data_IF_719553098240
#
_entry.id   IF_719553098240
#
_cell.length_a   1.000
_cell.length_b   1.000
_cell.length_c   1.000
_cell.angle_alpha   90.00
_cell.angle_beta   90.00
_cell.angle_gamma   90.00
#
_symmetry.space_group_name_H-M   'P 1'
#
loop_
_entity.id
_entity.type
_entity.pdbx_description
1 polymer ?
#
# COMPACT_ATOMS: atom_id res chain seq x y z
N UNK A 1 39.24 36.64 -31.66
CA UNK A 1 39.23 36.43 -30.15
C UNK A 1 39.82 35.12 -30.27
N UNK A 2 40.71 35.44 -29.10
CA UNK A 2 41.39 33.85 -28.86
C UNK A 2 40.90 32.77 -28.35
N UNK A 3 40.81 31.24 -27.93
CA UNK A 3 39.92 30.54 -27.51
C UNK A 3 39.72 30.42 -26.01
N UNK A 4 40.97 31.00 -25.39
CA UNK A 4 40.42 31.10 -23.89
C UNK A 4 39.83 32.61 -23.61
N UNK A 5 39.42 33.53 -24.14
CA UNK A 5 38.72 34.58 -24.13
C UNK A 5 36.89 34.03 -24.40
N UNK A 6 36.69 33.29 -25.48
CA UNK A 6 35.64 32.97 -25.70
C UNK A 6 34.80 32.00 -25.21
N UNK A 7 36.05 30.57 -23.96
CA UNK A 7 35.81 30.10 -22.99
C UNK A 7 35.63 31.10 -21.74
N UNK A 8 36.05 31.61 -21.39
CA UNK A 8 35.64 32.50 -20.34
C UNK A 8 33.95 33.25 -20.33
N UNK A 9 34.06 34.01 -21.32
CA UNK A 9 32.83 34.32 -21.94
C UNK A 9 31.44 33.43 -21.77
N UNK A 10 31.80 32.65 -22.09
CA UNK A 10 30.76 31.22 -22.02
C UNK A 10 30.09 30.67 -20.63
N UNK A 11 31.61 30.52 -19.89
CA UNK A 11 31.46 30.66 -18.27
C UNK A 11 30.95 31.20 -17.60
N UNK A 12 30.94 32.88 -17.89
CA UNK A 12 30.09 33.55 -17.40
C UNK A 12 29.00 33.98 -17.64
N UNK A 13 28.46 33.91 -19.42
CA UNK A 13 27.12 33.61 -19.39
C UNK A 13 26.41 32.54 -18.86
N UNK A 14 26.92 31.35 -18.71
CA UNK A 14 26.24 29.88 -18.36
C UNK A 14 26.10 30.63 -16.50
N UNK A 15 27.01 30.94 -15.61
CA UNK A 15 27.03 30.93 -14.40
C UNK A 15 25.94 31.91 -14.21
N UNK A 16 25.99 33.23 -14.83
CA UNK A 16 24.91 34.05 -14.61
C UNK A 16 23.31 33.74 -15.03
N UNK A 17 23.16 32.57 -15.92
CA UNK A 17 22.11 32.10 -16.17
C UNK A 17 20.99 31.20 -14.79
N UNK A 18 19.88 32.11 -14.76
CA UNK A 18 19.30 31.13 -13.22
C UNK A 18 18.67 29.65 -13.61
N UNK A 19 19.55 29.41 -14.66
CA UNK A 19 19.12 27.79 -14.67
C UNK A 19 20.11 26.93 -14.70
N UNK A 20 21.34 27.42 -14.26
CA UNK A 20 22.71 26.89 -13.77
C UNK A 20 22.60 26.70 -12.34
N UNK A 21 21.79 27.23 -11.11
CA UNK A 21 22.06 26.55 -9.97
C UNK A 21 21.00 25.43 -10.06
N UNK A 22 19.52 25.55 -10.68
CA UNK A 22 19.26 23.76 -10.67
C UNK A 22 19.82 23.14 -10.84
N UNK A 23 21.00 22.87 -11.86
CA UNK A 23 21.25 21.72 -12.58
C UNK A 23 22.87 21.77 -11.46
N UNK A 24 23.47 22.53 -10.58
CA UNK A 24 24.28 22.31 -9.95
C UNK A 24 23.92 21.55 -8.44
N UNK A 25 22.79 22.09 -8.17
CA UNK A 25 22.09 21.29 -7.05
C UNK A 25 21.02 20.14 -7.68
N UNK A 26 21.12 20.11 -8.62
CA UNK A 26 20.35 18.53 -9.02
C UNK A 26 18.74 18.79 -8.81
N UNK A 27 18.43 19.63 -8.94
CA UNK A 27 16.84 19.70 -8.35
C UNK A 27 16.14 19.36 -9.21
N UNK A 28 15.37 17.91 -8.47
CA UNK A 28 13.98 17.16 -9.19
C UNK A 28 12.83 18.56 -9.78
N UNK A 29 12.87 19.52 -8.93
CA UNK A 29 11.52 20.42 -9.51
C UNK A 29 11.74 20.89 -10.55
N UNK A 30 12.94 21.13 -11.16
CA UNK A 30 13.69 21.70 -12.28
C UNK A 30 13.52 20.78 -13.22
N UNK A 31 13.15 19.19 -13.13
CA UNK A 31 13.32 18.80 -14.45
C UNK A 31 11.47 19.12 -15.30
N UNK A 32 11.56 18.95 -16.54
CA UNK A 32 10.29 18.88 -17.72
C UNK A 32 10.22 20.53 -17.62
N UNK A 33 11.00 21.12 -17.17
CA UNK A 33 10.54 22.76 -17.14
C UNK A 33 12.15 23.68 -18.27
N UNK A 34 12.71 22.53 -18.25
CA UNK A 34 14.17 22.80 -19.24
C UNK A 34 15.31 21.83 -19.02
N UNK A 35 16.23 21.72 -20.20
CA UNK A 35 17.49 21.10 -20.29
C UNK A 35 18.53 21.18 -20.58
N UNK A 36 19.66 20.87 -20.41
CA UNK A 36 20.60 21.20 -20.89
C UNK A 36 21.74 20.75 -21.41
N UNK A 37 22.60 21.02 -22.48
CA UNK A 37 23.37 20.30 -23.25
C UNK A 37 25.06 20.17 -23.11
N UNK A 38 25.38 19.37 -23.04
CA UNK A 38 27.15 19.23 -23.00
C UNK A 38 27.51 19.48 -24.25
N UNK A 39 28.29 20.53 -24.84
CA UNK A 39 29.20 20.22 -26.11
C UNK A 39 30.03 19.81 -26.40
N UNK A 40 30.64 19.19 -25.41
CA UNK A 40 32.06 18.30 -25.86
C UNK A 40 31.60 16.29 -25.88
N UNK A 41 30.60 16.59 -24.94
CA UNK A 41 29.69 15.12 -25.50
C UNK A 41 28.63 14.92 -26.11
N UNK A 42 27.66 16.05 -26.53
CA UNK A 42 27.16 15.65 -27.58
C UNK A 42 25.69 15.46 -27.10
N UNK A 43 25.44 15.45 -25.15
CA UNK A 43 24.48 14.86 -24.89
C UNK A 43 23.53 15.65 -23.92
N UNK A 44 22.11 15.94 -24.17
CA UNK A 44 21.56 16.60 -23.23
C UNK A 44 20.67 15.39 -21.89
N UNK A 45 20.25 16.43 -20.69
CA UNK A 45 20.35 15.70 -19.50
C UNK A 45 19.03 16.97 -18.96
N UNK A 46 18.17 16.09 -18.11
CA UNK A 46 17.47 17.03 -17.44
C UNK A 46 18.37 17.48 -16.14
N UNK A 47 17.48 18.64 -15.63
CA UNK A 47 18.65 19.47 -14.22
C UNK A 47 19.45 18.21 -13.24
N UNK A 48 18.08 17.76 -12.93
CA UNK A 48 18.48 16.52 -11.75
C UNK A 48 19.78 15.40 -12.09
N UNK A 49 20.01 15.13 -13.22
CA UNK A 49 20.90 14.38 -13.66
C UNK A 49 22.00 14.04 -12.88
N UNK A 50 22.47 12.84 -12.29
CA UNK A 50 23.45 12.68 -11.55
C UNK A 50 24.74 12.10 -11.94
N UNK A 51 24.66 12.71 -13.42
CA UNK A 51 25.93 12.43 -14.25
C UNK A 51 26.95 13.57 -13.88
N UNK A 52 28.49 13.37 -13.63
CA UNK A 52 29.40 14.21 -13.58
C UNK A 52 29.30 16.04 -13.97
N UNK A 53 29.31 16.74 -12.96
CA UNK A 53 29.54 18.00 -13.18
C UNK A 53 29.86 18.56 -14.51
N UNK A 54 28.99 19.08 -15.86
CA UNK A 54 29.68 19.76 -16.66
C UNK A 54 30.12 20.88 -16.89
N UNK A 55 31.64 21.20 -17.34
CA UNK A 55 32.01 22.74 -17.06
C UNK A 55 31.28 23.46 -17.70
N UNK A 56 31.21 24.80 -17.00
CA UNK A 56 30.12 25.69 -17.48
C UNK A 56 30.49 26.02 -18.85
N UNK A 57 31.16 26.09 -19.44
CA UNK A 57 31.92 26.61 -21.29
C UNK A 57 31.29 25.79 -21.72
N UNK A 58 31.13 24.54 -21.51
CA UNK A 58 30.39 23.63 -22.14
C UNK A 58 28.77 23.54 -22.52
N UNK A 59 28.27 24.19 -21.20
CA UNK A 59 26.23 24.40 -20.75
C UNK A 59 25.75 24.87 -22.15
N UNK A 60 24.85 24.44 -22.39
CA UNK A 60 23.87 24.82 -23.09
C UNK A 60 22.27 24.75 -22.65
N UNK A 61 21.56 25.41 -22.28
CA UNK A 61 19.89 25.54 -22.10
C UNK A 61 19.30 25.49 -23.58
N UNK A 62 18.10 24.28 -23.38
CA UNK A 62 16.89 24.51 -24.07
C UNK A 62 15.84 24.08 -23.29
N UNK A 63 14.39 24.98 -24.01
CA UNK A 63 13.37 24.97 -22.81
C UNK A 63 12.70 23.17 -23.56
N UNK A 64 12.74 23.01 -24.60
CA UNK A 64 12.34 21.50 -24.74
C UNK A 64 13.04 20.64 -25.10
N UNK A 65 12.93 19.31 -25.10
CA UNK A 65 13.53 18.40 -25.88
C UNK A 65 13.69 17.92 -27.27
N UNK A 66 12.83 18.43 -27.96
CA UNK A 66 12.70 18.83 -29.47
C UNK A 66 14.00 20.09 -29.77
N UNK A 67 14.38 20.95 -29.18
CA UNK A 67 15.33 21.86 -29.23
C UNK A 67 16.72 21.21 -29.15
N UNK A 68 17.07 21.07 -27.92
CA UNK A 68 18.03 19.82 -28.09
C UNK A 68 18.67 19.37 -28.89
N UNK A 69 17.82 18.20 -29.44
CA UNK A 69 17.75 17.17 -31.06
C UNK A 69 17.41 17.72 -31.53
N UNK A 70 17.43 18.54 -31.92
CA UNK A 70 17.47 19.58 -33.33
C UNK A 70 18.39 20.07 -33.73
N UNK A 71 19.27 20.77 -32.10
CA UNK A 71 20.39 20.67 -32.23
C UNK A 71 21.66 19.70 -32.45
N UNK A 72 21.42 18.86 -32.58
CA UNK A 72 22.24 17.46 -32.80
C UNK A 72 22.69 16.77 -31.33
N UNK A 73 21.98 16.93 -30.21
CA UNK A 73 22.24 16.40 -28.93
C UNK A 73 21.69 15.31 -28.93
N UNK A 74 22.07 14.25 -28.19
CA UNK A 74 21.33 13.22 -28.39
C UNK A 74 20.97 12.93 -26.55
N UNK A 75 20.08 12.25 -26.42
CA UNK A 75 19.44 11.81 -25.12
C UNK A 75 20.77 11.06 -24.33
N UNK A 76 20.69 11.80 -22.55
CA UNK A 76 21.34 10.79 -21.76
C UNK A 76 20.87 9.81 -21.43
N UNK A 77 21.65 8.42 -21.91
CA UNK A 77 21.45 7.45 -21.45
C UNK A 77 21.11 6.97 -19.55
N UNK A 78 21.63 7.79 -18.82
CA UNK A 78 21.64 7.87 -17.23
C UNK A 78 20.33 8.71 -17.04
N UNK A 79 19.89 9.85 -17.18
CA UNK A 79 18.79 10.40 -17.05
C UNK A 79 17.67 10.30 -17.84
N UNK A 80 17.52 9.81 -18.71
CA UNK A 80 16.74 9.18 -19.61
C UNK A 80 15.64 10.24 -19.97
N UNK A 81 15.99 11.67 -20.61
CA UNK A 81 14.81 12.62 -20.51
C UNK A 81 13.86 12.55 -21.55
N UNK A 82 13.99 11.47 -22.54
CA UNK A 82 12.96 11.20 -23.37
C UNK A 82 11.98 10.12 -22.42
N UNK A 83 12.44 9.45 -21.60
CA UNK A 83 11.32 8.61 -20.95
C UNK A 83 10.51 9.25 -19.44
N UNK A 84 9.68 8.59 -19.09
CA UNK A 84 8.99 8.81 -18.06
C UNK A 84 10.08 9.13 -16.79
N UNK A 85 9.77 9.92 -15.75
CA UNK A 85 10.42 9.88 -14.67
C UNK A 85 11.10 7.97 -14.09
N UNK A 86 12.00 8.19 -13.41
CA UNK A 86 12.54 7.11 -13.34
C UNK A 86 11.45 6.20 -12.16
N UNK A 87 10.79 6.97 -11.13
CA UNK A 87 10.05 6.68 -10.60
C UNK A 87 8.97 5.49 -10.67
N UNK A 88 8.57 6.32 -11.90
CA UNK A 88 7.28 5.51 -12.87
C UNK A 88 7.30 4.41 -13.54
N UNK A 89 8.46 4.82 -14.14
CA UNK A 89 9.45 3.35 -15.06
C UNK A 89 9.76 2.29 -13.91
N UNK A 90 9.96 2.60 -12.91
CA UNK A 90 10.19 1.34 -11.53
C UNK A 90 9.11 1.16 -11.43
N UNK A 91 7.90 2.16 -11.19
CA UNK A 91 6.65 1.42 -10.60
C UNK A 91 6.12 -0.20 -11.93
N UNK A 92 6.11 0.91 -13.07
CA UNK A 92 5.84 -0.44 -14.46
C UNK A 92 6.41 -1.13 -14.69
N UNK A 93 7.34 -1.07 -13.96
CA UNK A 93 8.37 -2.50 -14.39
C UNK A 93 7.99 -3.16 -13.06
N UNK A 94 7.42 -2.60 -11.98
CA UNK A 94 7.01 -3.54 -10.46
C UNK A 94 5.89 -4.35 -11.05
N UNK A 95 4.78 -3.43 -11.53
CA UNK A 95 3.78 -3.75 -11.76
C UNK A 95 3.69 -4.72 -12.91
N UNK A 96 4.38 -4.78 -13.79
CA UNK A 96 4.55 -6.03 -15.28
C UNK A 96 5.39 -7.39 -14.18
N UNK A 97 5.87 -7.14 -12.81
CA UNK A 97 6.55 -8.26 -12.05
C UNK A 97 5.21 -8.52 -11.54
N UNK A 98 4.37 -8.02 -11.22
CA UNK A 98 3.40 -8.45 -10.29
C UNK A 98 2.36 -9.13 -11.09
N UNK A 99 2.23 -8.90 -12.16
CA UNK A 99 1.34 -10.10 -13.04
C UNK A 99 1.99 -10.82 -13.79
N UNK A 100 3.29 -11.11 -14.16
CA UNK A 100 3.85 -12.68 -14.14
C UNK A 100 3.69 -12.92 -13.25
N UNK A 101 4.12 -12.51 -11.81
CA UNK A 101 3.46 -13.83 -10.50
C UNK A 101 2.43 -13.94 -10.52
N UNK A 102 1.36 -12.99 -10.68
CA UNK A 102 0.03 -13.72 -10.52
C UNK A 102 -0.67 -14.48 -12.04
N UNK A 103 0.09 -15.00 -13.03
CA UNK A 103 -0.40 -15.07 -14.36
C UNK A 103 -0.10 -16.60 -13.96
N UNK A 104 1.38 -16.68 -13.43
CA UNK A 104 2.27 -17.85 -13.51
C UNK A 104 1.80 -18.70 -12.46
N UNK A 105 1.63 -20.18 -13.04
CA UNK A 105 1.30 -21.06 -12.32
C UNK A 105 2.33 -21.77 -11.35
N UNK A 106 3.06 -21.98 -11.59
CA UNK A 106 4.53 -21.81 -10.25
C UNK A 106 5.53 -20.40 -10.67
N UNK A 107 5.61 -20.01 -9.32
CA UNK A 107 6.05 -18.59 -9.03
C UNK A 107 7.72 -18.96 -9.75
N UNK A 108 7.94 -17.59 -10.57
CA UNK A 108 8.82 -17.65 -11.34
C UNK A 108 10.41 -17.56 -10.24
N UNK A 109 11.55 -17.77 -10.83
CA UNK A 109 12.57 -16.91 -9.94
C UNK A 109 13.01 -15.86 -10.14
N UNK A 110 13.92 -15.26 -8.95
CA UNK A 110 14.19 -13.83 -8.97
C UNK A 110 15.05 -13.34 -10.09
N UNK A 111 15.70 -14.50 -10.45
CA UNK A 111 16.49 -14.31 -11.97
C UNK A 111 15.16 -13.78 -13.03
N UNK A 112 14.49 -15.01 -12.97
CA UNK A 112 13.54 -14.87 -14.36
C UNK A 112 12.42 -13.61 -14.50
N UNK A 113 12.14 -13.07 -13.08
CA UNK A 113 11.24 -11.88 -12.97
C UNK A 113 12.38 -10.51 -12.86
N UNK A 114 13.53 -10.84 -13.05
CA UNK A 114 14.45 -9.39 -13.26
C UNK A 114 14.59 -9.52 -14.91
N UNK A 115 15.10 -10.51 -15.53
CA UNK A 115 15.15 -10.39 -16.75
C UNK A 115 13.67 -10.07 -17.86
N UNK A 116 12.92 -10.61 -17.21
CA UNK A 116 11.39 -10.50 -17.76
C UNK A 116 11.18 -9.02 -18.25
N UNK A 117 11.10 -8.42 -17.06
CA UNK A 117 10.98 -6.74 -16.69
C UNK A 117 12.76 -5.91 -17.17
N UNK A 118 13.29 -6.51 -17.81
CA UNK A 118 14.60 -5.61 -18.09
C UNK A 118 15.47 -5.59 -16.99
N UNK A 119 15.58 -5.53 -15.90
CA UNK A 119 16.61 -5.16 -14.78
C UNK A 119 17.61 -6.37 -14.05
N UNK A 120 18.78 -5.95 -14.15
CA UNK A 120 19.64 -6.85 -13.18
C UNK A 120 18.85 -7.70 -11.89
N UNK A 121 19.00 -8.57 -11.52
CA UNK A 121 18.68 -9.41 -10.29
C UNK A 121 18.22 -8.44 -8.94
N UNK A 122 19.87 -7.82 -8.85
CA UNK A 122 19.87 -6.87 -7.48
C UNK A 122 18.98 -5.99 -7.54
N UNK A 123 19.47 -5.02 -8.38
CA UNK A 123 18.50 -3.89 -8.82
C UNK A 123 17.11 -3.73 -8.64
N UNK A 124 16.50 -5.35 -9.28
CA UNK A 124 15.58 -5.40 -9.23
C UNK A 124 14.43 -6.54 -7.49
N UNK A 125 15.39 -6.47 -7.09
CA UNK A 125 15.39 -7.27 -5.72
C UNK A 125 14.49 -6.05 -4.98
N UNK A 126 16.29 -5.01 -4.98
CA UNK A 126 15.79 -3.85 -3.74
C UNK A 126 14.86 -2.58 -4.35
N UNK A 127 14.53 -2.93 -5.93
CA UNK A 127 13.32 -1.84 -6.61
C UNK A 127 11.97 -2.17 -6.38
N UNK A 128 11.71 -3.44 -6.32
CA UNK A 128 10.61 -4.53 -6.21
C UNK A 128 10.23 -3.98 -4.45
N UNK A 129 11.18 -4.39 -3.36
CA UNK A 129 10.95 -4.09 -2.08
C UNK A 129 10.55 -2.93 -1.87
N UNK A 130 11.16 -1.56 -2.51
CA UNK A 130 10.75 -0.43 -2.79
C UNK A 130 9.63 0.09 -2.98
N UNK A 131 8.86 -0.83 -4.28
CA UNK A 131 8.28 0.54 -4.54
C UNK A 131 6.33 -0.67 -4.18
N UNK A 132 6.59 -2.16 -3.62
CA UNK A 132 5.66 -2.79 -3.75
C UNK A 132 5.99 -3.52 -1.72
N UNK A 133 7.07 -2.81 -1.26
CA UNK A 133 6.72 -2.70 0.39
C UNK A 133 7.01 -4.12 0.55
N UNK A 134 7.45 -5.54 0.01
CA UNK A 134 7.57 -6.46 0.07
C UNK A 134 8.70 -7.35 -1.14
N UNK A 135 9.33 -8.45 -0.78
CA UNK A 135 10.09 -8.96 -1.70
C UNK A 135 9.75 -9.90 -2.63
N UNK A 136 9.90 -9.74 -3.86
CA UNK A 136 9.27 -10.56 -5.25
C UNK A 136 8.91 -12.08 -4.27
N UNK A 137 9.90 -12.94 -3.33
CA UNK A 137 9.50 -13.92 -2.76
C UNK A 137 8.12 -13.96 -2.19
N UNK A 138 8.23 -12.78 -1.11
CA UNK A 138 7.09 -12.54 0.03
C UNK A 138 6.08 -11.93 -0.91
N UNK A 139 6.08 -11.43 -1.92
CA UNK A 139 4.93 -11.30 -3.20
C UNK A 139 4.44 -12.69 -3.74
N UNK A 140 4.82 -13.29 -4.02
CA UNK A 140 4.80 -14.82 -4.73
C UNK A 140 4.16 -15.31 -3.50
N UNK A 141 4.52 -15.65 -2.38
CA UNK A 141 4.19 -16.48 -1.50
C UNK A 141 2.69 -15.76 -1.34
N UNK A 142 2.58 -14.86 -0.80
CA UNK A 142 1.28 -13.71 -1.02
C UNK A 142 0.16 -14.13 -2.20
N UNK A 143 0.57 -13.94 -3.12
CA UNK A 143 -0.28 -14.32 -4.27
C UNK A 143 -0.70 -15.97 -4.11
N UNK A 144 0.50 -16.56 -4.45
CA UNK A 144 0.51 -17.96 -3.96
C UNK A 144 -0.81 -18.61 -2.83
N UNK A 145 -0.99 -18.43 -2.07
CA UNK A 145 -1.90 -18.82 -0.19
C UNK A 145 -3.06 -17.73 -1.04
N UNK A 146 -3.15 -16.65 -1.70
CA UNK A 146 -4.38 -16.61 -2.59
C UNK A 146 -4.92 -17.39 -3.24
N UNK A 147 -4.17 -17.93 -4.19
CA UNK A 147 -4.57 -19.05 -5.50
C UNK A 147 -4.54 -19.89 -4.24
N UNK A 148 -4.43 -21.03 -3.33
CA UNK A 148 -4.70 -21.74 -2.70
C UNK A 148 -6.15 -21.65 -2.10
N UNK A 149 -6.28 -20.32 -1.36
CA UNK A 149 -7.69 -20.11 -0.91
C UNK A 149 -8.80 -19.77 -1.86
N UNK A 150 -8.57 -19.41 -3.38
CA UNK A 150 -9.09 -19.68 -4.20
C UNK A 150 -10.00 -20.39 -4.82
N UNK A 151 -8.84 -21.75 -5.09
CA UNK A 151 -9.05 -22.77 -5.53
C UNK A 151 -9.88 -24.37 -4.24
N UNK A 152 -9.14 -24.21 -3.24
CA UNK A 152 -10.03 -24.88 -2.04
C UNK A 152 -11.02 -24.52 -1.76
N UNK A 153 -11.69 -23.44 -2.25
CA UNK A 153 -12.92 -22.62 -2.71
C UNK A 153 -13.66 -22.93 -3.44
N UNK A 154 -13.58 -23.57 -4.52
CA UNK A 154 -13.75 -24.11 -5.33
C UNK A 154 -14.21 -25.21 -5.97
N UNK A 155 -13.91 -26.68 -5.00
CA UNK A 155 -14.28 -27.90 -4.64
C UNK A 155 -12.78 -28.94 -5.10
N UNK A 156 -11.80 -28.62 -5.57
CA UNK A 156 -10.99 -29.30 -5.86
C UNK A 156 -10.03 -30.46 -4.62
N UNK A 157 -9.39 -30.96 -4.89
CA UNK A 157 -9.02 -31.86 -3.57
C UNK A 157 -8.45 -31.10 -3.44
N UNK A 158 -7.79 -31.53 -1.93
CA UNK A 158 -6.80 -30.69 -1.03
C UNK A 158 -5.35 -30.74 -1.78
N UNK A 159 -5.22 -31.44 -2.39
CA UNK A 159 -3.92 -32.27 -3.07
C UNK A 159 -3.59 -31.82 -4.54
N UNK A 160 -4.82 -31.20 -5.29
CA UNK A 160 -5.18 -30.68 -6.30
C UNK A 160 -4.46 -29.12 -6.25
N UNK A 161 -5.36 -28.62 -5.29
CA UNK A 161 -5.22 -27.36 -4.98
C UNK A 161 -3.97 -26.51 -4.58
N UNK A 162 -3.45 -27.73 -4.08
CA UNK A 162 -1.88 -27.65 -3.47
C UNK A 162 -0.63 -27.62 -4.66
N UNK A 163 -1.47 -27.81 -5.68
CA UNK A 163 -0.54 -28.79 -7.13
C UNK A 163 -0.75 -27.19 -7.82
N UNK A 164 -1.96 -27.21 -7.96
CA UNK A 164 -2.52 -25.69 -9.04
C UNK A 164 -1.88 -24.56 -8.38
N UNK A 165 -2.02 -24.17 -6.70
CA UNK A 165 -1.35 -23.09 -6.10
C UNK A 165 0.40 -23.33 -6.31
N UNK A 166 1.20 -23.96 -7.10
CA UNK A 166 2.37 -24.12 -7.34
C UNK A 166 2.76 -24.61 -6.14
N UNK A 167 2.54 -25.69 -4.95
CA UNK A 167 3.57 -26.11 -4.26
C UNK A 167 4.12 -27.79 -4.87
N UNK A 168 5.21 -27.36 -5.04
CA UNK A 168 5.82 -28.83 -5.47
C UNK A 168 5.83 -29.95 -4.43
N UNK A 169 5.73 -29.45 -3.63
CA UNK A 169 5.21 -30.61 -2.69
C UNK A 169 4.46 -30.67 -1.40
N UNK A 170 3.54 -31.44 -0.99
CA UNK A 170 2.54 -31.30 0.37
C UNK A 170 2.76 -30.97 1.51
N UNK A 171 4.33 -31.95 1.40
CA UNK A 171 4.83 -31.39 3.40
C UNK A 171 5.24 -29.95 3.80
N UNK A 172 6.10 -29.66 2.74
CA UNK A 172 6.25 -28.08 2.27
C UNK A 172 4.90 -27.07 2.54
N UNK A 173 3.53 -27.29 2.56
CA UNK A 173 2.24 -27.10 2.64
C UNK A 173 2.07 -26.98 3.73
N UNK A 174 1.69 -28.57 4.21
CA UNK A 174 1.20 -28.61 5.99
C UNK A 174 2.00 -28.10 6.68
N UNK A 175 3.35 -27.67 6.74
CA UNK A 175 4.39 -27.11 7.87
C UNK A 175 3.84 -25.30 8.01
N UNK A 176 2.98 -25.34 7.08
CA UNK A 176 2.69 -23.20 6.45
C UNK A 176 1.35 -23.56 6.55
N UNK A 177 0.71 -24.51 6.17
CA UNK A 177 -0.92 -24.38 6.29
C UNK A 177 -1.60 -23.12 7.00
N UNK A 178 -1.38 -23.78 8.35
CA UNK A 178 -2.36 -22.93 9.51
C UNK A 178 -1.72 -21.44 10.06
N UNK A 179 -0.35 -21.06 9.27
CA UNK A 179 -0.17 -19.75 9.46
C UNK A 179 -0.37 -19.14 8.08
N UNK A 180 -0.67 -19.47 6.96
CA UNK A 180 -1.59 -19.27 5.57
C UNK A 180 -2.63 -19.30 5.71
N UNK A 181 -3.70 -19.99 6.46
CA UNK A 181 -4.85 -20.15 5.86
C UNK A 181 -5.73 -19.83 6.99
N UNK A 182 -4.87 -20.02 8.69
CA UNK A 182 -5.41 -20.07 9.42
C UNK A 182 -5.92 -20.92 10.28
N UNK A 183 -6.34 -21.93 9.31
CA UNK A 183 -6.75 -23.30 9.85
C UNK A 183 -6.29 -24.70 8.85
N UNK A 184 -6.42 -25.61 9.37
CA UNK A 184 -5.89 -26.79 7.92
C UNK A 184 -6.47 -26.73 7.10
N UNK A 185 -5.93 -27.11 6.05
CA UNK A 185 -6.86 -27.28 4.17
C UNK A 185 -7.83 -27.91 3.99
N UNK A 186 -7.71 -29.10 4.80
CA UNK A 186 -9.08 -30.39 5.03
C UNK A 186 -10.40 -29.09 5.94
N UNK A 187 -9.81 -28.58 6.79
CA UNK A 187 -10.92 -27.41 7.44
C UNK A 187 -11.63 -26.37 6.58
N UNK A 188 -10.58 -25.90 5.76
CA UNK A 188 -10.51 -24.38 4.77
C UNK A 188 -11.99 -25.13 3.44
N UNK A 189 -11.03 -26.15 3.25
CA UNK A 189 -11.56 -27.25 2.00
C UNK A 189 -13.23 -26.93 2.20
N UNK A 190 -13.28 -27.71 3.29
CA UNK A 190 -14.49 -28.21 3.85
C UNK A 190 -15.77 -26.84 4.23
N UNK A 191 -15.45 -25.54 4.17
CA UNK A 191 -15.76 -24.77 4.34
C UNK A 191 -15.51 -23.59 5.27
N UNK A 192 -14.46 -24.09 6.22
CA UNK A 192 -14.91 -23.94 7.61
C UNK A 192 -16.37 -24.84 8.02
N UNK A 193 -16.14 -26.10 8.34
CA UNK A 193 -17.55 -26.62 8.54
C UNK A 193 -17.74 -26.29 9.87
N UNK A 194 -16.73 -25.98 10.52
CA UNK A 194 -17.06 -25.40 11.97
C UNK A 194 -16.33 -24.15 11.74
N UNK A 195 -16.70 -22.38 11.54
CA UNK A 195 -16.59 -21.67 11.64
C UNK A 195 -17.74 -21.19 11.27
N UNK A 196 -18.85 -21.62 12.63
CA UNK A 196 -19.96 -20.96 12.57
C UNK A 196 -19.59 -19.67 12.96
N UNK A 197 -20.18 -18.73 12.03
CA UNK A 197 -20.33 -16.86 12.09
C UNK A 197 -21.76 -16.48 12.52
N UNK A 198 -21.92 -15.81 13.76
CA UNK A 198 -22.41 -15.65 14.35
C UNK A 198 -22.50 -14.01 13.45
N UNK A 199 -23.77 -13.31 13.49
CA UNK A 199 -24.00 -11.59 12.68
C UNK A 199 -25.10 -11.78 13.19
N UNK A 200 -25.20 -10.08 12.88
CA UNK A 200 -26.54 -8.93 12.90
C UNK A 200 -26.32 -7.60 12.65
N UNK A 201 -27.07 -7.40 11.79
CA UNK A 201 -27.37 -5.74 11.52
C UNK A 201 -27.96 -5.04 12.62
N UNK A 202 -27.22 -3.43 12.54
CA UNK A 202 -28.16 -2.88 13.25
C UNK A 202 -28.11 -1.71 12.98
N UNK A 203 -28.21 -0.37 13.98
CA UNK A 203 -28.49 0.81 13.63
C UNK A 203 -27.20 1.94 14.21
N UNK A 204 -26.16 2.77 14.04
CA UNK A 204 -25.50 3.27 14.56
C UNK A 204 -25.98 4.61 14.15
N UNK A 205 -25.00 6.22 14.38
CA UNK A 205 -25.25 7.62 14.00
C UNK A 205 -24.30 7.60 12.76
N UNK A 206 -23.52 6.63 12.39
CA UNK A 206 -23.04 6.14 11.06
C UNK A 206 -23.63 4.96 10.03
N UNK A 207 -25.34 5.19 10.53
CA UNK A 207 -25.78 4.73 9.27
C UNK A 207 -25.84 3.04 9.86
N UNK A 208 -26.86 1.94 9.34
CA UNK A 208 -26.32 0.73 9.31
C UNK A 208 -25.24 0.00 8.98
N UNK A 209 -24.70 -0.97 10.43
CA UNK A 209 -23.95 -1.43 11.47
C UNK A 209 -23.92 -3.10 11.23
N UNK A 210 -22.91 -3.76 10.47
CA UNK A 210 -23.18 -5.14 10.33
C UNK A 210 -22.07 -5.81 11.98
N UNK A 211 -22.26 -6.72 12.52
CA UNK A 211 -21.22 -7.35 13.44
C UNK A 211 -21.25 -8.96 13.08
N UNK A 212 -20.12 -9.27 13.11
CA UNK A 212 -19.63 -10.55 12.64
C UNK A 212 -18.54 -10.85 13.77
N UNK A 213 -19.07 -12.27 14.43
CA UNK A 213 -17.67 -13.13 15.51
C UNK A 213 -17.71 -14.56 15.34
N UNK A 214 -17.03 -14.71 15.05
CA UNK A 214 -16.44 -16.20 14.73
C UNK A 214 -16.31 -16.54 15.97
N UNK A 215 -15.95 -17.80 16.36
CA UNK A 215 -15.66 -18.30 17.82
C UNK A 215 -14.07 -18.03 18.24
N UNK A 216 -13.15 -17.39 17.89
CA UNK A 216 -11.70 -16.59 18.25
C UNK A 216 -12.27 -15.10 18.36
N UNK A 217 -13.53 -14.35 18.29
CA UNK A 217 -13.29 -13.23 18.18
C UNK A 217 -14.65 -12.36 17.18
N UNK A 218 -14.49 -11.11 17.22
CA UNK A 218 -14.70 -10.20 16.64
C UNK A 218 -14.55 -9.97 15.09
N UNK A 219 -14.76 -10.98 13.83
CA UNK A 219 -14.14 -11.20 12.96
C UNK A 219 -14.50 -9.96 11.64
N UNK A 220 -15.55 -9.50 11.74
CA UNK A 220 -16.18 -8.12 11.02
C UNK A 220 -16.66 -7.34 11.88
N UNK A 221 -16.70 -5.67 11.43
CA UNK A 221 -17.62 -4.60 11.82
C UNK A 221 -17.57 -3.84 10.67
N UNK A 222 -18.26 -3.63 9.94
CA UNK A 222 -18.90 -3.06 8.51
C UNK A 222 -19.89 -1.93 8.60
N UNK A 223 -19.86 -0.67 8.13
CA UNK A 223 -20.75 0.34 8.28
C UNK A 223 -21.33 0.76 7.06
N UNK A 224 -22.22 1.14 6.66
CA UNK A 224 -22.81 1.47 5.25
C UNK A 224 -24.27 2.36 5.58
N UNK A 225 -24.78 2.41 4.46
CA UNK A 225 -26.30 2.70 4.02
C UNK A 225 -27.13 1.95 3.91
N UNK A 226 -26.76 0.30 3.48
CA UNK A 226 -27.92 -0.22 3.25
C UNK A 226 -27.37 -1.46 3.92
N UNK A 227 -28.11 -2.30 4.59
CA UNK A 227 -28.16 -3.35 5.50
C UNK A 227 -27.57 -4.20 4.69
N UNK A 228 -28.45 -4.97 3.33
CA UNK A 228 -28.51 -5.95 2.62
C UNK A 228 -27.26 -6.26 1.98
N UNK A 229 -26.58 -4.49 1.58
CA UNK A 229 -25.15 -4.43 0.92
C UNK A 229 -24.13 -4.98 2.07
N UNK A 230 -24.43 -5.05 3.15
CA UNK A 230 -23.22 -5.33 4.33
C UNK A 230 -23.39 -6.82 4.34
N UNK A 231 -24.39 -7.94 4.37
CA UNK A 231 -25.11 -9.08 4.57
C UNK A 231 -24.29 -9.38 3.70
N UNK A 232 -24.49 -9.13 2.30
CA UNK A 232 -23.33 -9.40 0.60
C UNK A 232 -22.20 -9.41 0.79
N UNK A 233 -21.60 -8.07 1.49
CA UNK A 233 -19.89 -7.66 1.73
C UNK A 233 -19.57 -8.86 2.96
N UNK A 234 -20.23 -9.50 3.82
CA UNK A 234 -20.10 -10.05 5.15
C UNK A 234 -19.47 -11.49 4.15
N UNK A 235 -20.98 -11.88 3.68
CA UNK A 235 -21.10 -13.45 2.32
C UNK A 235 -19.70 -13.16 1.52
N UNK A 236 -19.29 -12.56 0.65
CA UNK A 236 -18.26 -12.12 -0.61
C UNK A 236 -17.22 -12.37 0.66
N UNK A 237 -17.33 -11.90 1.92
CA UNK A 237 -15.87 -11.99 2.40
C UNK A 237 -15.67 -12.87 3.16
N UNK A 238 -16.42 -14.00 3.77
CA UNK A 238 -16.98 -15.17 4.51
C UNK A 238 -17.83 -16.42 2.98
N UNK A 239 -17.46 -16.84 2.14
CA UNK A 239 -18.03 -17.47 1.08
C UNK A 239 -18.39 -18.78 1.08
N UNK A 240 -17.64 -19.54 2.36
CA UNK A 240 -17.90 -20.66 3.02
C UNK A 240 -18.25 -21.04 4.60
N UNK A 241 -18.54 -20.09 5.59
CA UNK A 241 -19.06 -19.63 6.70
C UNK A 241 -20.27 -20.25 6.65
N UNK A 242 -20.75 -20.62 7.62
CA UNK A 242 -22.09 -20.96 8.15
C UNK A 242 -22.74 -19.72 8.53
N UNK A 243 -23.60 -18.77 8.08
CA UNK A 243 -24.08 -17.77 9.13
C UNK A 243 -25.45 -17.89 9.35
N UNK A 244 -25.23 -17.52 10.86
CA UNK A 244 -26.17 -17.66 11.76
C UNK A 244 -26.62 -16.33 12.24
N UNK A 245 -28.10 -16.17 12.24
CA UNK A 245 -28.38 -14.70 12.56
C UNK A 245 -28.13 -14.50 14.08
N UNK A 246 -29.12 -13.27 14.40
CA UNK A 246 -28.44 -13.23 15.88
C UNK A 246 -29.80 -13.91 16.68
N UNK A 247 -28.37 -14.24 17.91
CA UNK A 247 -30.23 -14.69 19.40
C UNK A 247 -29.61 -13.78 20.38
N UNK A 248 -30.88 -13.78 21.63
CA UNK A 248 -30.50 -12.85 22.64
C UNK A 248 -29.01 -12.14 22.93
N UNK A 249 -27.84 -13.21 23.18
CA UNK A 249 -26.86 -13.50 24.10
C UNK A 249 -25.70 -12.50 22.91
N UNK A 250 -26.45 -12.66 21.58
CA UNK A 250 -25.46 -12.17 20.41
C UNK A 250 -26.57 -10.45 20.44
N UNK A 251 -27.15 -10.27 21.01
CA UNK A 251 -27.30 -8.82 20.59
C UNK A 251 -26.92 -8.13 21.72
N UNK A 252 -26.48 -8.30 22.93
CA UNK A 252 -25.86 -7.96 23.78
C UNK A 252 -24.66 -7.45 23.47
N UNK A 253 -23.88 -8.25 22.84
CA UNK A 253 -22.15 -8.35 21.99
C UNK A 253 -22.28 -7.07 20.93
N UNK A 254 -23.55 -6.92 20.39
CA UNK A 254 -24.00 -5.74 19.17
C UNK A 254 -24.23 -4.31 19.85
N UNK A 255 -25.11 -4.55 20.92
CA UNK A 255 -25.01 -3.15 21.94
C UNK A 255 -24.19 -2.76 22.03
N UNK A 256 -23.23 -3.87 23.03
CA UNK A 256 -21.95 -3.31 23.36
C UNK A 256 -20.93 -2.53 22.10
N UNK A 257 -21.20 -3.32 21.00
CA UNK A 257 -20.20 -2.39 19.56
C UNK A 257 -20.80 -1.31 19.23
N UNK A 258 -22.22 -1.06 19.05
CA UNK A 258 -23.03 0.18 18.81
C UNK A 258 -22.16 0.70 19.62
N UNK A 259 -22.39 0.92 21.35
CA UNK A 259 -22.02 1.77 22.16
C UNK A 259 -20.65 2.54 22.32
N UNK A 260 -19.80 1.60 21.81
CA UNK A 260 -18.28 2.04 21.02
C UNK A 260 -18.59 2.52 20.27
N UNK A 261 -19.00 2.37 19.04
CA UNK A 261 -18.93 2.86 18.10
C UNK A 261 -19.65 4.67 18.35
N UNK A 262 -20.49 4.80 18.97
CA UNK A 262 -20.80 5.75 19.91
C UNK A 262 -20.05 6.98 20.62
N UNK A 263 -19.39 6.01 21.12
CA UNK A 263 -18.08 6.49 22.41
C UNK A 263 -16.95 5.54 22.00
N UNK A 264 -16.57 5.76 21.28
CA UNK A 264 -14.79 5.08 20.75
C UNK A 264 -13.89 5.48 22.35
N UNK A 265 -14.04 6.21 23.10
CA UNK A 265 -13.09 6.60 24.28
C UNK A 265 -13.36 5.92 25.35
N UNK A 266 -14.82 4.77 25.20
CA UNK A 266 -14.36 3.49 25.98
C UNK A 266 -13.63 2.46 26.14
N UNK A 267 -13.31 2.38 24.29
CA UNK A 267 -12.64 1.46 24.22
C UNK A 267 -13.70 -0.04 23.85
N UNK A 268 -12.88 -1.02 23.46
CA UNK A 268 -13.29 -1.97 22.93
C UNK A 268 -12.78 -2.78 23.62
N UNK A 269 -13.27 -3.71 24.77
CA UNK A 269 -12.60 -4.85 25.30
C UNK A 269 -13.32 -6.48 25.08
N UNK A 270 -13.22 -6.38 23.30
CA UNK A 270 -13.45 -7.64 22.97
C UNK A 270 -12.86 -8.43 22.03
N UNK A 271 -12.48 -9.76 22.39
CA UNK A 271 -11.21 -10.34 21.02
C UNK A 271 -11.48 -10.38 19.96
N UNK A 272 -10.83 -10.04 19.07
CA UNK A 272 -10.46 -9.26 17.47
C UNK A 272 -9.82 -10.89 16.62
N UNK A 273 -10.58 -11.41 16.05
CA UNK A 273 -10.17 -12.60 14.71
C UNK A 273 -9.80 -11.80 13.56
N UNK A 274 -8.65 -11.12 13.66
CA UNK A 274 -8.55 -10.27 12.23
C UNK A 274 -7.60 -11.11 11.50
N UNK A 275 -7.92 -11.18 10.54
CA UNK A 275 -7.43 -12.52 9.20
C UNK A 275 -6.34 -11.26 8.46
N UNK A 276 -5.40 -11.36 8.25
CA UNK A 276 -4.69 -10.86 6.95
C UNK A 276 -3.17 -11.34 6.99
N UNK A 277 -2.10 -10.31 6.23
CA UNK A 277 -0.98 -10.77 5.74
C UNK A 277 -0.47 -10.38 7.41
N UNK A 278 1.13 -10.99 7.39
CA UNK A 278 1.45 -10.29 8.53
C UNK A 278 2.11 -8.98 8.34
N UNK A 279 2.05 -8.63 7.13
CA UNK A 279 2.20 -6.67 7.38
C UNK A 279 1.27 -6.33 7.73
N UNK A 280 -0.33 -6.56 7.10
CA UNK A 280 -1.43 -6.19 7.36
C UNK A 280 -1.63 -6.26 8.86
N UNK A 281 -1.31 -7.38 9.50
CA UNK A 281 -0.96 -7.64 11.18
C UNK A 281 -0.25 -6.55 11.86
N UNK A 282 0.55 -6.26 11.29
CA UNK A 282 1.27 -5.39 11.68
C UNK A 282 0.64 -4.00 11.44
N UNK A 283 0.56 -3.41 10.63
CA UNK A 283 0.12 -2.42 10.30
C UNK A 283 -1.26 -2.08 11.19
N UNK A 284 -2.16 -2.59 11.41
CA UNK A 284 -3.51 -3.24 12.21
C UNK A 284 -3.15 -3.08 13.43
N UNK A 285 -1.94 -3.49 14.01
CA UNK A 285 -1.45 -3.71 15.70
C UNK A 285 -1.09 -2.16 15.39
N UNK A 286 -0.55 -1.80 15.33
CA UNK A 286 0.18 -0.11 15.34
C UNK A 286 -1.09 1.03 14.78
N UNK A 287 -2.12 0.61 14.29
CA UNK A 287 -3.19 1.27 14.46
C UNK A 287 -3.91 1.43 15.93
N UNK A 288 -3.99 0.49 16.37
CA UNK A 288 -4.36 0.24 17.66
C UNK A 288 -3.42 0.92 18.64
N UNK A 289 -2.62 1.07 18.58
CA UNK A 289 -2.36 1.73 19.23
C UNK A 289 -1.88 3.34 18.87
N UNK A 290 -2.58 4.06 18.66
CA UNK A 290 -2.90 5.85 17.93
C UNK A 290 -4.49 5.75 19.25
N UNK A 291 -4.10 6.86 20.11
CA UNK A 291 -5.07 7.32 20.87
C UNK A 291 -6.03 7.69 20.73
N UNK A 292 -6.87 7.78 21.46
CA UNK A 292 -8.38 8.62 20.61
C UNK A 292 -8.07 9.92 21.24
N UNK A 293 -9.34 10.82 19.69
CA UNK A 293 -8.28 12.19 19.84
C UNK A 293 -6.90 12.13 19.30
N UNK A 294 -6.20 11.59 18.27
CA UNK A 294 -5.01 11.43 18.02
C UNK A 294 -5.33 11.05 16.50
N UNK A 295 -4.46 11.58 16.05
CA UNK A 295 -4.37 11.15 14.35
C UNK A 295 -2.75 10.98 14.31
N UNK A 296 -2.59 9.80 13.10
CA UNK A 296 -1.29 10.20 12.65
C UNK A 296 -1.07 9.86 10.98
N UNK A 297 -0.06 10.16 10.30
CA UNK A 297 0.17 9.83 8.86
C UNK A 297 0.20 8.34 8.59
N UNK A 298 0.04 8.01 7.68
CA UNK A 298 0.66 6.82 6.71
C UNK A 298 2.52 6.55 6.95
N UNK A 299 3.05 7.98 7.00
CA UNK A 299 3.97 7.91 6.93
C UNK A 299 4.55 7.09 8.66
N UNK A 300 4.04 8.47 9.25
CA UNK A 300 4.13 7.59 10.77
C UNK A 300 3.98 6.50 11.49
N UNK A 301 3.08 5.77 10.42
CA UNK A 301 2.59 4.29 10.43
C UNK A 301 3.63 3.18 10.12
N UNK A 302 3.73 4.15 8.72
CA UNK A 302 5.17 3.22 8.00
C UNK A 302 6.66 3.13 8.62
N UNK A 303 6.95 4.36 9.52
CA UNK A 303 7.97 4.03 10.54
C UNK A 303 7.73 3.33 11.76
N UNK A 304 6.81 3.44 12.61
CA UNK A 304 6.50 2.52 13.64
C UNK A 304 6.67 0.95 13.62
N UNK A 305 6.16 0.35 12.36
CA UNK A 305 6.51 -0.75 11.53
C UNK A 305 7.44 -1.28 11.50
N UNK A 306 8.71 -0.25 10.95
CA UNK A 306 10.35 -0.63 10.86
C UNK A 306 10.33 -0.83 9.09
N UNK A 307 9.07 -0.09 7.88
CA UNK A 307 9.12 0.07 6.98
C UNK A 307 8.91 1.66 6.76
N UNK A 308 9.54 2.29 6.69
CA UNK A 308 9.13 3.92 6.46
C UNK A 308 8.86 4.04 4.79
N UNK A 309 9.41 3.15 3.70
CA UNK A 309 9.29 3.12 2.59
C UNK A 309 8.18 2.58 1.91
N UNK A 310 7.39 2.31 2.84
CA UNK A 310 5.97 1.32 2.72
C UNK A 310 4.86 1.95 2.72
N UNK A 311 5.07 3.57 2.53
CA UNK A 311 3.71 4.25 2.98
C UNK A 311 2.26 3.96 1.96
N UNK A 312 2.52 3.28 0.60
CA UNK A 312 1.23 2.95 0.10
C UNK A 312 0.98 1.71 0.47
N UNK A 313 1.47 0.85 0.90
CA UNK A 313 1.26 -0.72 1.20
C UNK A 313 0.71 -0.38 2.68
N UNK A 314 1.01 0.50 3.52
CA UNK A 314 0.28 0.48 4.77
C UNK A 314 -1.27 1.42 4.15
N UNK A 315 -1.28 2.64 3.38
CA UNK A 315 -2.72 2.63 3.00
C UNK A 315 -3.11 1.92 2.30
N UNK A 316 -2.91 0.99 1.82
CA UNK A 316 -3.79 -0.73 1.36
C UNK A 316 -4.30 -0.98 2.77
N UNK A 317 -3.24 -1.32 3.46
CA UNK A 317 -3.66 -2.57 4.50
C UNK A 317 -4.63 -1.74 5.65
N UNK A 318 -4.78 -0.48 5.61
CA UNK A 318 -5.66 0.31 6.03
C UNK A 318 -7.07 0.15 5.18
N UNK A 319 -6.96 0.54 3.87
CA UNK A 319 -8.36 0.24 3.03
C UNK A 319 -8.78 -1.23 3.28
N UNK A 320 -8.33 -2.22 3.57
CA UNK A 320 -8.26 -3.45 3.26
C UNK A 320 -8.83 -4.35 4.90
N UNK A 321 -8.96 -2.94 6.05
CA UNK A 321 -9.56 -3.49 7.74
C UNK A 321 -11.17 -3.85 7.29
N UNK A 322 -11.47 -4.80 8.04
CA UNK A 322 -12.36 -5.56 8.39
C UNK A 322 -13.11 -5.09 9.41
N UNK A 323 -12.70 -4.31 10.57
CA UNK A 323 -13.27 -4.40 11.84
C UNK A 323 -13.38 -2.34 12.02
N UNK A 324 -14.13 -2.04 11.44
CA UNK A 324 -14.52 -0.48 11.62
C UNK A 324 -14.01 0.02 13.16
N UNK A 325 -13.88 1.10 13.50
CA UNK A 325 -13.62 1.34 15.00
C UNK A 325 -12.57 1.07 15.54
N UNK A 326 -12.68 -0.40 15.85
CA UNK A 326 -11.79 -1.07 16.78
C UNK A 326 -10.88 -1.57 16.37
N UNK A 327 -9.83 -1.64 14.94
CA UNK A 327 -9.00 -1.08 14.52
C UNK A 327 -9.37 0.18 13.82
N UNK A 328 -8.36 1.49 14.29
CA UNK A 328 -8.56 2.81 14.07
C UNK A 328 -8.35 3.35 13.02
N UNK A 329 -8.35 2.70 11.77
CA UNK A 329 -8.16 3.52 10.46
C UNK A 329 -8.25 4.58 10.26
N UNK A 330 -9.66 5.22 10.35
CA UNK A 330 -10.03 6.33 10.55
C UNK A 330 -9.55 7.73 10.92
N UNK A 331 -8.13 7.06 12.28
CA UNK A 331 -7.30 7.99 13.03
C UNK A 331 -5.65 8.55 11.81
N UNK A 332 -5.94 7.56 10.81
CA UNK A 332 -4.55 7.85 9.93
C UNK A 332 -5.15 8.35 8.76
N UNK A 333 -4.45 9.93 8.75
CA UNK A 333 -4.63 10.76 7.94
C UNK A 333 -3.30 11.00 6.91
N UNK A 334 -3.77 11.59 5.80
CA UNK A 334 -2.54 12.19 4.57
C UNK A 334 -1.25 12.80 5.48
N UNK A 335 -0.23 13.25 5.29
CA UNK A 335 0.70 14.38 5.31
C UNK A 335 0.41 15.79 5.74
N UNK A 336 -0.78 15.91 4.94
CA UNK A 336 -0.85 17.29 4.66
C UNK A 336 -2.03 17.21 5.42
N UNK A 337 -2.85 16.82 6.55
CA UNK A 337 -3.60 16.31 7.11
C UNK A 337 -4.81 16.37 6.99
N UNK A 338 -5.03 15.96 5.30
CA UNK A 338 -6.40 16.18 4.30
C UNK A 338 -7.13 14.83 4.99
N UNK A 339 -8.52 14.92 4.94
CA UNK A 339 -8.50 13.33 4.62
C UNK A 339 -9.13 12.63 3.69
N UNK A 340 -8.49 11.55 3.48
CA UNK A 340 -8.71 10.62 2.16
C UNK A 340 -8.51 9.62 2.13
N UNK A 341 -9.32 8.49 1.64
CA UNK A 341 -9.01 7.13 1.88
C UNK A 341 -9.90 6.82 2.42
N UNK A 342 -11.19 6.03 3.21
CA UNK A 342 -11.93 5.04 3.84
C UNK A 342 -12.73 4.14 3.52
N UNK A 343 -12.49 3.03 3.72
CA UNK A 343 -13.49 2.09 3.44
C UNK A 343 -14.83 1.92 3.31
N UNK A 344 -15.30 2.55 4.01
CA UNK A 344 -16.71 3.19 4.61
C UNK A 344 -16.94 4.54 4.12
N UNK A 345 -16.33 5.66 3.75
CA UNK A 345 -16.38 6.77 2.86
C UNK A 345 -16.01 7.85 3.68
N UNK A 346 -15.53 8.88 3.01
CA UNK A 346 -14.95 10.14 4.27
C UNK A 346 -15.51 10.90 4.96
N UNK A 347 -16.95 10.74 4.36
CA UNK A 347 -17.84 11.58 5.84
C UNK A 347 -17.88 10.37 7.30
N UNK A 348 -18.20 9.28 7.11
CA UNK A 348 -18.07 8.64 8.33
C UNK A 348 -16.52 8.90 9.17
N UNK A 349 -15.77 8.74 8.32
CA UNK A 349 -13.97 9.65 8.99
C UNK A 349 -14.27 10.82 9.60
N UNK A 350 -14.54 11.82 8.84
CA UNK A 350 -14.33 13.11 8.95
C UNK A 350 -15.57 12.91 10.85
N UNK A 351 -16.67 12.35 11.06
CA UNK A 351 -17.77 12.35 12.30
C UNK A 351 -17.08 11.38 13.65
N UNK A 352 -15.91 10.76 12.78
CA UNK A 352 -15.74 9.83 13.83
C UNK A 352 -14.51 10.71 14.44
N UNK A 353 -13.60 10.92 13.90
CA UNK A 353 -12.68 12.17 13.83
C UNK A 353 -13.10 12.83 15.50
N UNK A 354 -14.00 13.83 14.82
CA UNK A 354 -14.66 14.80 15.19
C UNK A 354 -16.20 14.49 16.90
N UNK A 355 -16.21 13.26 16.47
CA UNK A 355 -16.56 12.74 18.25
C UNK A 355 -15.55 12.42 18.86
N UNK A 356 -14.42 11.57 18.46
CA UNK A 356 -13.40 11.20 19.33
C UNK A 356 -12.23 12.89 20.03
N UNK A 357 -12.62 14.23 19.04
CA UNK A 357 -12.04 15.31 19.44
C UNK A 357 -12.39 15.74 20.78
N UNK A 358 -13.89 16.05 20.37
CA UNK A 358 -15.35 16.28 21.76
C UNK A 358 -14.48 15.83 22.75
N UNK A 359 -14.64 14.47 22.57
CA UNK A 359 -14.57 13.36 24.21
C UNK A 359 -13.22 13.49 24.90
N UNK A 360 -12.09 13.88 23.77
CA UNK A 360 -10.65 14.38 24.21
C UNK A 360 -10.80 15.63 25.16
N UNK A 361 -11.54 16.50 24.51
CA UNK A 361 -11.57 17.89 25.19
C UNK A 361 -12.46 17.72 26.89
N UNK A 362 -13.28 16.77 26.45
CA UNK A 362 -14.55 16.71 27.79
C UNK A 362 -13.61 15.71 29.06
N UNK A 363 -12.69 15.13 28.59
CA UNK A 363 -11.97 14.57 29.73
C UNK A 363 -10.87 15.01 30.12
N UNK A 364 -10.08 16.36 29.10
CA UNK A 364 -9.32 17.26 30.25
C UNK A 364 -10.04 18.08 30.70
N UNK A 365 -11.01 18.46 30.63
CA UNK A 365 -12.00 19.40 31.50
C UNK A 365 -12.34 18.49 32.50
N UNK A 366 -12.36 17.51 33.28
CA UNK A 366 -12.85 16.84 33.88
C UNK A 366 -11.95 16.77 35.12
N UNK A 367 -10.62 16.55 34.68
CA UNK A 367 -9.65 16.21 34.88
C UNK A 367 -8.18 17.22 35.59
N UNK A 368 -9.22 18.68 35.02
CA UNK A 368 -8.44 20.04 35.48
C UNK A 368 -9.52 20.56 36.50
#
# INVERSE_FOLDING_TARGET
MNTLAKKAQRTAETISDPRWAPVVARDTEADGKFYYAVRTTGVYCRPSCAARPARPENVVFYTTRGEAEKAGFRACKRCQPDKPPRAEQYATKVTQACRIIEESETAPTLEKLAMQVGMSTYHFHRTFKQVAGLTPRQYAAAQREKKVRDELGRGSTVTDAIFDAGYNSSSRFYEKSNQVLGMTPSSYRAGGTDSKIRFAVGECSLGSILVAQSSRGICAILLGDDPDKLVHDLQDGFSHACLIGCDADFEELVAKVVGFIEAPGIGLDLPLDVRGTAFQQRVWQALREIPVGQTASYTDIARRIGAPKSVRAVAQACATNKVAVAIPCHRVVRNDGTLAGYRWGVERKRNLLEKEEVEAKVKLKVQA
#
